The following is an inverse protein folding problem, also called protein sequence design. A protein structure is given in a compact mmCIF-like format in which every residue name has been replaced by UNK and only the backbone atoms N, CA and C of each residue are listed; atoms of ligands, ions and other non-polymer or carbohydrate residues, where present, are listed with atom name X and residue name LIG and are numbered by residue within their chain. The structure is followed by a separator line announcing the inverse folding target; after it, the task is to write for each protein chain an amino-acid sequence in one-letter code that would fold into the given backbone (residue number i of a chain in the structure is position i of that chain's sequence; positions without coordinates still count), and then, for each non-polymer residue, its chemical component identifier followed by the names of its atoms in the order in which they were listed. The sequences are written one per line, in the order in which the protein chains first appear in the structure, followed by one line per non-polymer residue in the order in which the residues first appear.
data_IF_922815959228
#
_entry.id   IF_922815959228
#
_cell.length_a   1.000
_cell.length_b   1.000
_cell.length_c   1.000
_cell.angle_alpha   90.00
_cell.angle_beta   90.00
_cell.angle_gamma   90.00
#
_symmetry.space_group_name_H-M   'P 1'
#
loop_
_entity.id
_entity.type
_entity.pdbx_description
1 polymer ?
#
# COMPACT_ATOMS: atom_id res chain seq x y z
N UNK A 1 34.56 32.73 58.90
CA UNK A 1 34.01 33.65 57.78
C UNK A 1 34.96 32.49 56.51
N UNK A 2 34.25 30.90 56.99
CA UNK A 2 34.16 29.81 55.79
C UNK A 2 33.10 29.27 55.20
N UNK A 3 32.35 29.78 55.79
CA UNK A 3 31.16 29.25 55.10
C UNK A 3 30.16 30.32 54.19
N UNK A 4 30.68 31.76 53.84
CA UNK A 4 30.15 32.75 52.98
C UNK A 4 30.72 32.57 51.74
N UNK A 5 32.10 32.10 51.62
CA UNK A 5 33.03 32.40 49.86
C UNK A 5 32.07 30.68 49.61
N UNK A 6 31.29 29.44 49.79
CA UNK A 6 30.98 28.54 49.32
C UNK A 6 29.62 28.93 48.69
N UNK A 7 28.69 29.57 49.28
CA UNK A 7 27.49 30.00 48.46
C UNK A 7 28.07 30.91 47.23
N UNK A 8 28.80 31.90 47.00
CA UNK A 8 28.73 32.68 45.76
C UNK A 8 29.55 31.73 44.56
N UNK A 9 29.96 30.37 45.26
CA UNK A 9 30.75 29.48 44.14
C UNK A 9 29.53 28.85 43.65
N UNK A 10 28.54 28.32 44.58
CA UNK A 10 27.22 27.68 43.81
C UNK A 10 26.12 28.28 42.70
N UNK A 11 26.76 30.02 43.27
CA UNK A 11 25.36 30.50 42.78
C UNK A 11 25.70 30.81 41.43
N UNK A 12 27.21 31.06 41.16
CA UNK A 12 27.83 31.28 40.18
C UNK A 12 27.66 30.08 38.98
N UNK A 13 27.39 28.83 39.23
CA UNK A 13 27.51 27.39 38.26
C UNK A 13 26.33 27.22 38.14
N UNK A 14 25.15 28.27 38.52
CA UNK A 14 23.48 28.02 37.94
C UNK A 14 23.00 28.49 37.06
N UNK A 15 24.01 29.48 36.36
CA UNK A 15 23.48 30.35 35.32
C UNK A 15 24.49 30.57 34.02
N UNK A 16 25.34 29.12 33.69
CA UNK A 16 25.87 28.75 32.82
C UNK A 16 25.00 27.92 31.71
N UNK A 17 23.88 28.74 31.12
CA UNK A 17 23.28 27.81 29.62
C UNK A 17 24.28 26.94 29.09
N UNK A 18 24.42 26.01 28.82
CA UNK A 18 25.46 25.12 27.69
C UNK A 18 25.32 25.54 26.35
N UNK A 19 26.12 26.47 25.78
CA UNK A 19 25.99 26.80 24.56
C UNK A 19 25.49 25.34 23.47
N UNK A 20 24.87 25.16 22.72
CA UNK A 20 24.10 24.21 22.52
C UNK A 20 25.32 23.77 21.03
N UNK A 21 26.37 24.77 20.98
CA UNK A 21 27.42 24.32 19.57
C UNK A 21 28.97 23.26 19.85
N UNK A 22 28.68 22.82 21.73
CA UNK A 22 29.80 22.60 21.80
C UNK A 22 30.49 21.06 22.19
N UNK A 23 29.27 20.03 21.77
CA UNK A 23 29.29 18.72 22.02
C UNK A 23 28.77 18.13 21.00
N UNK A 24 29.73 18.55 19.68
CA UNK A 24 29.21 17.60 18.46
C UNK A 24 30.61 16.39 18.91
N UNK A 25 29.78 15.45 19.98
CA UNK A 25 30.35 14.20 19.93
C UNK A 25 29.98 13.13 18.43
N UNK A 26 30.88 12.68 17.85
CA UNK A 26 31.13 11.60 16.80
C UNK A 26 30.39 10.48 17.05
N UNK A 27 28.90 10.52 16.89
CA UNK A 27 28.09 9.97 15.93
C UNK A 27 28.78 9.90 14.59
N UNK A 28 29.28 8.68 14.09
CA UNK A 28 29.48 8.77 12.71
C UNK A 28 27.84 8.52 12.20
N UNK A 29 26.74 9.68 12.07
CA UNK A 29 26.10 10.22 12.00
C UNK A 29 25.77 9.98 10.44
N UNK A 30 24.83 9.38 10.18
CA UNK A 30 24.79 9.56 8.97
C UNK A 30 24.15 10.89 8.40
N UNK A 31 24.94 11.61 7.97
CA UNK A 31 23.97 12.84 6.98
C UNK A 31 22.79 12.52 6.89
N UNK A 32 22.15 13.14 6.82
CA UNK A 32 20.37 12.99 6.86
C UNK A 32 20.76 13.24 4.97
N UNK A 33 21.14 13.40 4.41
CA UNK A 33 21.88 13.53 3.27
C UNK A 33 22.03 12.05 2.58
N UNK A 34 22.86 11.45 3.12
CA UNK A 34 23.51 10.19 3.22
C UNK A 34 22.46 8.90 2.77
N UNK A 35 21.45 9.24 3.77
CA UNK A 35 20.09 8.50 3.95
C UNK A 35 18.93 8.55 3.08
N UNK A 36 19.11 9.78 2.93
CA UNK A 36 18.04 10.42 1.52
C UNK A 36 18.76 9.89 0.15
N UNK A 37 20.43 9.95 0.11
CA UNK A 37 20.58 9.28 -1.23
C UNK A 37 20.59 7.78 -1.51
N UNK A 38 20.61 7.26 -0.38
CA UNK A 38 20.73 5.69 0.18
C UNK A 38 19.18 5.12 -0.75
N UNK A 39 18.19 5.42 0.22
CA UNK A 39 16.85 4.92 -0.11
C UNK A 39 16.53 5.51 -1.81
N UNK A 40 17.36 6.85 -1.80
CA UNK A 40 16.88 7.26 -3.45
C UNK A 40 17.03 6.38 -4.35
N UNK A 41 18.76 5.37 -4.40
CA UNK A 41 19.40 4.77 -5.16
C UNK A 41 18.61 3.14 -4.60
N UNK A 42 18.21 2.96 -3.56
CA UNK A 42 17.34 2.08 -3.49
C UNK A 42 15.67 1.99 -4.43
N UNK A 43 15.09 3.03 -4.20
CA UNK A 43 13.91 3.33 -4.97
C UNK A 43 14.77 3.00 -6.35
N UNK A 44 15.49 3.89 -7.13
CA UNK A 44 15.93 4.10 -8.80
C UNK A 44 15.97 2.51 -8.95
N UNK A 45 16.78 1.67 -8.33
CA UNK A 45 17.37 0.27 -8.73
C UNK A 45 15.75 -1.00 -8.54
N UNK A 46 15.47 -0.30 -7.35
CA UNK A 46 14.01 -1.49 -7.20
C UNK A 46 12.82 -1.51 -8.36
N UNK A 47 12.93 0.43 -9.28
CA UNK A 47 12.48 0.38 -10.17
C UNK A 47 12.61 -0.03 -11.39
N UNK A 48 13.97 0.02 -11.28
CA UNK A 48 14.96 -0.62 -12.83
C UNK A 48 14.72 -2.39 -12.46
N UNK A 49 14.78 -2.75 -11.74
CA UNK A 49 15.03 -4.36 -11.13
C UNK A 49 13.23 -4.77 -11.47
N UNK A 50 12.28 -4.70 -11.23
CA UNK A 50 11.10 -4.75 -11.02
C UNK A 50 10.09 -5.28 -12.46
N UNK A 51 10.01 -6.64 -12.38
CA UNK A 51 9.58 -7.30 -13.33
C UNK A 51 8.13 -7.81 -13.11
N UNK A 52 7.30 -7.25 -12.62
CA UNK A 52 6.15 -7.37 -11.97
C UNK A 52 5.21 -6.13 -12.16
N UNK A 53 4.04 -7.20 -12.65
CA UNK A 53 3.25 -5.90 -12.79
C UNK A 53 1.96 -5.99 -11.60
N UNK A 54 1.48 -5.23 -11.40
CA UNK A 54 -0.01 -4.87 -9.96
C UNK A 54 -0.32 -4.24 -10.90
N UNK A 55 -2.14 -4.08 -10.98
CA UNK A 55 -3.01 -2.59 -11.46
C UNK A 55 -3.21 -2.24 -10.12
N UNK A 56 -2.65 -1.08 -9.80
CA UNK A 56 -3.13 -0.37 -8.45
C UNK A 56 -4.23 0.55 -8.81
N UNK A 57 -5.46 -0.12 -8.16
CA UNK A 57 -6.49 0.93 -8.64
C UNK A 57 -6.09 1.50 -7.56
N UNK A 58 -5.68 2.28 -6.68
CA UNK A 58 -5.10 3.29 -5.91
C UNK A 58 -4.04 3.56 -5.33
N UNK A 59 -2.96 3.02 -5.67
CA UNK A 59 -1.75 2.90 -4.68
C UNK A 59 -0.32 3.84 -4.48
N UNK A 60 -0.88 5.19 -5.62
CA UNK A 60 -0.19 6.45 -5.73
C UNK A 60 -0.05 6.63 -4.25
N UNK A 61 0.41 6.24 -3.21
CA UNK A 61 0.16 6.37 -1.75
C UNK A 61 1.69 6.33 -1.33
N UNK A 62 2.58 7.21 -1.71
CA UNK A 62 3.93 7.82 -0.48
C UNK A 62 3.49 7.89 0.62
N UNK A 63 3.62 7.50 1.86
CA UNK A 63 3.35 8.19 2.86
C UNK A 63 4.81 9.13 3.33
N UNK A 64 4.88 10.01 2.67
CA UNK A 64 6.05 11.15 2.40
C UNK A 64 4.83 12.35 3.70
N UNK A 65 4.69 11.61 4.84
CA UNK A 65 4.50 12.65 5.84
C UNK A 65 5.07 13.69 5.72
N UNK A 66 4.68 14.93 5.42
CA UNK A 66 5.03 16.18 5.70
C UNK A 66 4.69 16.90 7.43
N UNK A 67 5.28 16.32 8.02
CA UNK A 67 5.20 16.54 8.85
C UNK A 67 5.20 17.71 9.60
N UNK A 68 5.91 18.87 9.22
CA UNK A 68 5.36 20.06 9.03
C UNK A 68 3.99 20.61 8.72
N UNK A 69 4.21 20.24 7.70
CA UNK A 69 2.39 21.00 6.81
C UNK A 69 1.66 20.11 7.63
N UNK A 70 1.59 18.91 7.95
CA UNK A 70 0.28 17.94 8.44
C UNK A 70 0.13 18.44 10.26
N UNK A 71 1.51 18.63 11.14
CA UNK A 71 0.60 18.86 12.25
C UNK A 71 1.40 20.70 12.72
N UNK A 72 1.09 21.32 11.44
CA UNK A 72 1.58 22.53 11.96
C UNK A 72 0.30 23.32 12.08
N UNK A 73 0.24 24.71 11.76
CA UNK A 73 -0.86 25.66 11.86
C UNK A 73 -1.44 24.85 10.34
N UNK A 74 -1.66 24.49 9.43
CA UNK A 74 -1.90 24.14 8.32
C UNK A 74 -3.13 22.18 8.51
N UNK A 75 -2.39 22.28 9.33
CA UNK A 75 -2.75 20.27 10.03
C UNK A 75 -4.25 20.47 9.43
N UNK A 76 -5.13 20.87 10.19
CA UNK A 76 -7.03 20.50 9.75
C UNK A 76 -7.01 20.36 8.71
N UNK A 77 -6.48 21.53 7.82
CA UNK A 77 -6.74 21.72 6.32
C UNK A 77 -5.82 20.65 5.78
N UNK A 78 -5.18 20.05 5.72
CA UNK A 78 -3.96 18.71 5.19
C UNK A 78 -5.37 17.72 5.69
N UNK A 79 -5.90 17.64 7.02
CA UNK A 79 -6.71 16.94 7.62
C UNK A 79 -7.90 16.52 6.56
N UNK A 80 -8.98 17.84 6.24
CA UNK A 80 -9.87 18.28 5.22
C UNK A 80 -9.68 17.31 4.11
N UNK A 81 -8.63 18.10 3.63
CA UNK A 81 -8.00 17.96 2.52
C UNK A 81 -8.02 16.41 1.95
N UNK A 82 -7.14 15.54 2.95
CA UNK A 82 -7.25 14.18 3.05
C UNK A 82 -8.47 13.52 3.14
N UNK A 83 -9.37 13.96 4.15
CA UNK A 83 -10.52 12.97 3.90
C UNK A 83 -11.49 13.48 2.65
N UNK A 84 -11.13 14.97 2.04
CA UNK A 84 -12.27 14.84 0.70
C UNK A 84 -11.43 14.29 -0.53
N UNK A 85 -10.44 14.44 -0.62
CA UNK A 85 -9.59 13.41 -1.50
C UNK A 85 -9.85 11.60 -1.39
N UNK A 86 -9.95 11.82 -0.42
CA UNK A 86 -10.12 10.10 0.15
C UNK A 86 -10.90 9.84 1.29
N UNK A 87 -12.28 9.51 1.60
CA UNK A 87 -13.08 9.60 2.04
C UNK A 87 -12.86 8.40 3.86
N UNK A 88 -11.81 7.61 3.33
CA UNK A 88 -11.37 6.47 4.14
C UNK A 88 -9.95 7.16 5.31
N UNK A 89 -9.57 7.99 5.06
CA UNK A 89 -8.44 8.66 5.73
C UNK A 89 -9.14 9.12 6.94
N UNK A 90 -10.71 9.68 6.85
CA UNK A 90 -11.49 10.20 8.05
C UNK A 90 -11.34 9.50 8.98
N UNK A 91 -11.14 7.99 9.15
CA UNK A 91 -11.25 7.23 10.20
C UNK A 91 -9.50 7.44 11.00
N UNK A 92 -8.46 7.51 10.43
CA UNK A 92 -7.50 8.16 10.93
C UNK A 92 -7.45 9.16 11.75
N UNK A 93 -8.32 10.51 10.78
CA UNK A 93 -8.11 11.83 10.71
C UNK A 93 -8.76 11.94 12.45
N UNK A 94 -10.02 11.37 12.50
CA UNK A 94 -11.19 11.29 13.88
C UNK A 94 -10.76 10.99 14.66
N UNK A 95 -9.77 9.34 15.01
CA UNK A 95 -9.24 9.46 16.27
C UNK A 95 -7.90 10.55 16.64
N UNK A 96 -7.21 11.18 15.54
CA UNK A 96 -6.20 12.15 15.96
C UNK A 96 -6.91 13.57 16.11
N UNK A 97 -7.99 13.62 16.24
CA UNK A 97 -8.89 15.02 16.28
C UNK A 97 -9.60 14.54 17.17
N UNK A 98 -10.19 13.40 17.72
CA UNK A 98 -11.06 13.40 18.95
C UNK A 98 -9.80 13.00 20.05
N UNK A 99 -8.52 13.03 19.96
CA UNK A 99 -7.41 12.93 20.63
C UNK A 99 -6.84 14.57 21.20
N UNK A 100 -7.13 15.00 20.27
CA UNK A 100 -7.21 16.50 20.38
C UNK A 100 -8.04 17.69 20.82
N UNK A 101 -9.21 17.18 20.56
CA UNK A 101 -10.57 17.85 21.34
C UNK A 101 -10.61 17.76 22.61
N UNK A 102 -10.08 16.34 22.77
CA UNK A 102 -10.10 16.04 24.72
C UNK A 102 -9.24 16.71 25.19
N UNK A 103 -7.71 17.12 24.48
CA UNK A 103 -6.61 17.72 25.41
C UNK A 103 -7.30 19.36 25.17
N UNK A 104 -7.65 20.00 24.51
CA UNK A 104 -8.16 21.21 24.44
C UNK A 104 -9.10 21.65 25.57
N UNK A 105 -8.78 22.65 25.83
CA UNK A 105 -9.14 23.42 26.78
C UNK A 105 -10.56 24.52 26.94
N UNK A 106 -10.41 24.93 25.35
CA UNK A 106 -11.83 25.31 25.12
C UNK A 106 -12.56 24.45 23.91
N UNK A 107 -13.32 23.51 24.12
CA UNK A 107 -13.29 22.43 23.14
C UNK A 107 -14.67 22.94 21.90
N UNK A 108 -15.55 23.63 22.51
CA UNK A 108 -16.45 24.64 21.51
C UNK A 108 -15.88 25.62 20.53
N UNK A 109 -14.87 26.71 21.37
CA UNK A 109 -14.04 27.41 20.03
C UNK A 109 -13.25 26.70 19.18
N UNK A 110 -12.53 25.80 19.36
CA UNK A 110 -12.28 24.91 18.47
C UNK A 110 -13.13 24.16 17.62
N UNK A 111 -14.16 23.73 17.97
CA UNK A 111 -14.88 23.26 17.27
C UNK A 111 -15.54 24.06 15.75
N UNK A 112 -16.19 24.97 16.70
CA UNK A 112 -16.95 26.37 15.64
C UNK A 112 -16.32 27.00 15.29
N UNK A 113 -15.04 27.42 15.41
CA UNK A 113 -14.18 28.61 14.99
C UNK A 113 -12.34 27.76 13.81
N UNK A 114 -12.57 26.66 14.16
CA UNK A 114 -11.60 26.16 13.48
C UNK A 114 -11.86 24.87 12.65
N UNK A 115 -12.67 23.80 12.90
CA UNK A 115 -12.83 22.74 12.55
C UNK A 115 -14.15 22.85 11.64
N UNK A 116 -15.35 23.79 11.70
CA UNK A 116 -16.48 23.83 11.30
C UNK A 116 -15.89 24.28 9.96
N UNK A 117 -15.90 25.93 9.80
CA UNK A 117 -15.27 26.60 8.95
C UNK A 117 -14.24 25.87 7.52
N UNK A 118 -13.66 24.99 7.89
CA UNK A 118 -12.08 24.61 7.24
C UNK A 118 -13.06 23.44 6.84
N UNK A 119 -13.91 22.26 7.18
CA UNK A 119 -15.11 21.35 6.85
C UNK A 119 -15.94 21.67 5.87
N UNK A 120 -16.57 23.16 6.18
CA UNK A 120 -18.04 23.74 5.20
C UNK A 120 -17.02 24.15 3.93
N UNK A 121 -15.63 24.91 4.11
CA UNK A 121 -15.57 25.02 2.77
C UNK A 121 -14.71 24.41 2.29
N UNK A 122 -14.25 23.13 2.65
CA UNK A 122 -13.74 22.00 2.01
C UNK A 122 -14.56 20.91 0.99
N UNK A 123 -16.14 21.03 1.93
CA UNK A 123 -16.91 20.22 1.40
C UNK A 123 -17.77 21.18 0.19
N UNK A 124 -18.06 22.56 0.31
CA UNK A 124 -18.63 23.70 -0.54
C UNK A 124 -17.49 23.24 -1.97
N UNK A 125 -15.80 23.12 -1.77
CA UNK A 125 -14.88 23.46 -2.80
C UNK A 125 -14.91 22.48 -3.57
N UNK A 126 -15.21 20.70 -2.73
CA UNK A 126 -15.53 19.73 -3.85
C UNK A 126 -16.81 19.28 -4.26
N UNK A 127 -18.24 19.45 -3.86
CA UNK A 127 -19.42 19.67 -4.40
C UNK A 127 -19.03 20.78 -6.05
N UNK A 128 -18.27 21.93 -5.83
CA UNK A 128 -18.11 22.85 -6.90
C UNK A 128 -17.47 22.18 -7.74
N UNK A 129 -16.37 21.32 -7.71
CA UNK A 129 -15.71 20.70 -8.72
C UNK A 129 -16.39 19.04 -8.94
N UNK A 130 -16.92 18.54 -8.03
CA UNK A 130 -17.79 17.59 -8.76
C UNK A 130 -19.21 17.91 -9.46
N UNK A 131 -19.51 19.40 -9.32
CA UNK A 131 -20.74 19.73 -10.10
C UNK A 131 -19.82 20.26 -11.84
N UNK A 132 -18.75 20.73 -11.91
CA UNK A 132 -17.99 20.90 -13.06
C UNK A 132 -17.21 19.42 -13.58
N UNK A 133 -17.05 18.54 -12.58
CA UNK A 133 -16.68 17.75 -13.47
C UNK A 133 -18.24 16.60 -13.97
N UNK A 134 -19.05 16.69 -13.10
CA UNK A 134 -20.26 15.41 -13.36
C UNK A 134 -21.58 16.46 -14.63
N UNK A 135 -21.87 17.59 -14.62
CA UNK A 135 -22.41 18.40 -14.77
C UNK A 135 -23.60 18.56 -13.91
N UNK A 136 -23.35 18.11 -12.57
CA UNK A 136 -24.90 18.03 -11.39
C UNK A 136 -24.49 17.83 -10.54
N UNK A 137 -25.09 18.82 -9.86
CA UNK A 137 -24.68 18.65 -8.16
C UNK A 137 -25.26 17.29 -7.59
N UNK A 138 -23.36 16.77 -7.18
CA UNK A 138 -23.36 15.35 -6.14
C UNK A 138 -22.38 15.56 -5.31
N UNK A 139 -22.72 14.95 -3.78
CA UNK A 139 -21.55 14.94 -2.78
C UNK A 139 -21.46 13.44 -2.92
N UNK A 140 -19.94 13.10 -3.76
CA UNK A 140 -18.96 11.79 -3.51
C UNK A 140 -18.78 11.56 -2.45
N UNK A 141 -17.84 12.31 -1.90
CA UNK A 141 -18.41 11.56 -0.02
C UNK A 141 -18.92 10.45 0.36
N UNK A 142 -20.39 11.52 0.35
CA UNK A 142 -21.97 10.84 0.70
C UNK A 142 -22.45 9.42 -0.04
N UNK A 143 -22.20 9.53 -1.48
CA UNK A 143 -22.45 8.51 -2.78
C UNK A 143 -21.22 7.44 -1.93
N UNK A 144 -19.74 7.69 -1.63
CA UNK A 144 -19.02 6.75 -1.55
C UNK A 144 -19.72 6.00 0.01
N UNK A 145 -20.37 7.06 1.14
CA UNK A 145 -20.76 6.04 2.10
C UNK A 145 -21.64 5.42 2.01
N UNK A 146 -22.97 5.54 0.96
CA UNK A 146 -24.28 4.75 0.86
C UNK A 146 -23.58 3.38 -0.21
N UNK A 147 -22.66 3.38 -1.24
CA UNK A 147 -22.43 2.45 -1.54
C UNK A 147 -21.09 1.79 -0.59
N UNK A 148 -20.36 1.67 -0.05
CA UNK A 148 -19.64 1.38 0.59
C UNK A 148 -19.77 1.12 2.08
N UNK A 149 -20.57 1.55 2.75
CA UNK A 149 -20.94 1.54 4.20
C UNK A 149 -22.20 1.47 4.17
N UNK A 150 -23.26 1.89 3.72
CA UNK A 150 -24.71 1.44 3.49
C UNK A 150 -25.27 0.59 2.93
N UNK A 151 -24.57 0.21 1.46
CA UNK A 151 -25.38 -1.04 0.58
C UNK A 151 -24.41 -2.08 0.62
N UNK A 152 -23.36 -2.19 1.06
CA UNK A 152 -22.34 -3.57 0.92
C UNK A 152 -22.18 -3.72 -0.63
N UNK A 153 -21.95 -2.81 -1.13
CA UNK A 153 -21.15 -2.66 -2.68
C UNK A 153 -20.26 -3.38 -2.90
N UNK A 154 -19.27 -2.52 -1.88
CA UNK A 154 -17.74 -3.58 -2.22
C UNK A 154 -17.92 -4.98 -1.74
N UNK A 155 -19.40 -5.85 -1.08
CA UNK A 155 -18.82 -6.89 -0.67
C UNK A 155 -18.76 -7.82 -2.59
N UNK A 156 -19.21 -7.06 -3.46
CA UNK A 156 -19.10 -8.05 -4.78
C UNK A 156 -17.43 -8.24 -4.65
N UNK A 157 -16.69 -7.78 -4.49
CA UNK A 157 -15.13 -7.91 -4.44
C UNK A 157 -14.55 -9.11 -3.49
N UNK A 158 -15.60 -9.19 -2.74
CA UNK A 158 -15.41 -10.38 -1.86
C UNK A 158 -15.24 -9.74 -0.40
N UNK A 159 -15.47 -10.99 0.03
CA UNK A 159 -15.36 -10.57 1.88
C UNK A 159 -14.76 -11.62 2.72
N UNK A 160 -13.69 -10.97 3.99
CA UNK A 160 -13.20 -11.55 5.06
C UNK A 160 -13.88 -11.18 6.54
N UNK A 161 -13.48 -12.82 7.08
CA UNK A 161 -13.94 -12.56 8.66
C UNK A 161 -13.51 -11.08 9.02
N UNK A 162 -13.93 -10.79 10.22
CA UNK A 162 -13.97 -9.76 11.25
C UNK A 162 -12.92 -9.54 11.84
N UNK A 163 -11.78 -10.78 11.98
CA UNK A 163 -10.63 -11.06 12.72
C UNK A 163 -9.55 -10.66 11.34
N UNK A 164 -9.85 -10.69 10.20
CA UNK A 164 -8.98 -11.21 9.16
C UNK A 164 -7.55 -10.11 9.60
N UNK A 165 -7.72 -8.77 9.90
CA UNK A 165 -7.02 -7.63 9.73
C UNK A 165 -5.51 -7.90 10.61
N UNK A 166 -6.13 -8.72 11.81
CA UNK A 166 -5.38 -9.18 13.05
C UNK A 166 -4.87 -10.80 13.25
N UNK A 167 -5.32 -10.82 12.15
CA UNK A 167 -4.58 -12.41 11.79
C UNK A 167 -3.71 -12.78 10.90
N UNK A 168 -4.45 -11.93 9.06
CA UNK A 168 -3.67 -12.01 8.37
C UNK A 168 -3.29 -10.79 7.65
N UNK A 169 -4.19 -9.83 7.63
CA UNK A 169 -4.19 -8.87 6.64
C UNK A 169 -3.25 -7.91 7.28
N UNK A 170 -2.98 -7.39 8.64
CA UNK A 170 -2.11 -6.44 8.75
C UNK A 170 -1.08 -6.94 9.25
N UNK A 171 -0.61 -8.71 9.57
CA UNK A 171 0.30 -9.45 9.74
C UNK A 171 1.18 -9.66 8.98
N UNK A 172 0.29 -9.81 7.87
CA UNK A 172 1.41 -10.27 6.28
C UNK A 172 2.29 -9.08 6.09
N UNK A 173 1.41 -8.05 6.43
CA UNK A 173 2.01 -6.46 6.28
C UNK A 173 3.08 -6.66 6.88
N UNK A 174 2.89 -5.78 8.07
CA UNK A 174 4.13 -6.13 8.93
C UNK A 174 5.67 -6.98 8.82
N UNK A 175 4.47 -8.77 8.27
CA UNK A 175 5.86 -9.44 8.34
C UNK A 175 6.58 -10.05 9.15
N UNK A 176 7.95 -9.86 9.25
CA UNK A 176 8.85 -10.36 9.96
C UNK A 176 9.46 -9.37 11.71
N UNK A 177 8.97 -8.07 10.92
CA UNK A 177 8.90 -6.81 11.88
C UNK A 177 7.59 -7.17 12.82
N UNK A 178 6.86 -8.07 13.19
CA UNK A 178 5.68 -8.15 13.95
C UNK A 178 6.37 -8.04 15.39
N UNK A 179 7.17 -9.31 15.79
CA UNK A 179 7.45 -9.36 17.26
C UNK A 179 8.18 -7.82 17.40
N UNK A 180 9.32 -6.99 16.88
CA UNK A 180 9.94 -5.71 17.20
C UNK A 180 8.58 -4.46 17.32
N UNK A 181 7.55 -4.54 16.45
CA UNK A 181 6.77 -3.52 16.60
C UNK A 181 5.76 -4.03 18.19
N UNK A 182 5.54 -5.12 18.81
CA UNK A 182 4.76 -5.31 19.46
C UNK A 182 5.70 -5.14 20.95
N UNK A 183 6.99 -5.37 21.24
CA UNK A 183 8.55 -5.53 21.65
C UNK A 183 8.15 -3.23 21.56
N UNK A 184 8.49 -3.12 20.99
CA UNK A 184 8.31 -1.33 20.65
C UNK A 184 7.49 -0.96 21.35
N UNK A 185 6.00 -1.35 21.22
CA UNK A 185 4.87 -0.81 21.80
C UNK A 185 5.30 -1.17 23.43
N UNK A 186 5.24 -2.30 24.11
CA UNK A 186 5.35 -2.22 25.22
C UNK A 186 6.61 -1.44 26.59
N UNK A 187 7.95 -1.31 25.27
CA UNK A 187 9.08 -0.37 25.86
C UNK A 187 8.35 0.85 25.70
N UNK A 188 8.26 1.15 24.91
CA UNK A 188 7.85 3.28 24.65
C UNK A 188 6.91 3.63 24.81
N UNK A 189 5.78 2.72 26.02
CA UNK A 189 4.78 3.37 26.45
C UNK A 189 3.69 4.13 25.69
N UNK A 190 4.12 4.70 24.47
CA UNK A 190 3.71 5.21 23.37
C UNK A 190 2.00 4.83 23.42
N UNK A 191 1.28 4.55 24.36
CA UNK A 191 -0.14 3.80 23.90
C UNK A 191 -1.00 5.27 22.97
N UNK A 192 -1.04 6.35 22.60
CA UNK A 192 -1.52 6.89 21.59
C UNK A 192 -1.29 6.24 20.10
N UNK A 193 -0.30 6.12 19.71
CA UNK A 193 0.04 5.56 18.48
C UNK A 193 -0.34 4.25 18.28
N UNK A 194 -0.42 3.10 19.33
CA UNK A 194 -0.58 2.16 19.60
C UNK A 194 -2.44 1.98 19.43
N UNK A 195 -2.63 2.84 20.01
CA UNK A 195 -4.20 3.24 20.25
C UNK A 195 -4.91 3.44 19.01
N UNK A 196 -4.13 4.49 18.29
CA UNK A 196 -4.23 4.95 17.32
C UNK A 196 -4.41 3.38 15.79
N UNK A 197 -2.93 2.44 15.88
CA UNK A 197 -3.41 1.05 14.85
C UNK A 197 -4.50 0.70 15.46
N UNK A 198 -4.32 -0.07 16.34
CA UNK A 198 -5.69 -0.36 17.00
C UNK A 198 -7.12 0.16 16.65
N UNK A 199 -7.45 1.34 16.68
CA UNK A 199 -8.36 1.94 16.42
C UNK A 199 -8.48 1.75 14.48
N UNK A 200 -7.95 1.51 13.92
CA UNK A 200 -7.84 1.71 12.50
C UNK A 200 -7.75 0.22 11.94
N UNK A 201 -7.64 -0.44 12.60
CA UNK A 201 -7.79 -2.38 12.68
C UNK A 201 -9.32 -2.37 13.02
N UNK A 202 -9.63 -2.01 14.07
CA UNK A 202 -10.80 -2.37 14.59
C UNK A 202 -11.95 -1.97 13.43
N UNK A 203 -11.67 -0.59 13.30
CA UNK A 203 -13.23 0.29 12.33
C UNK A 203 -13.05 -0.70 11.18
N UNK A 204 -12.27 -1.42 10.40
CA UNK A 204 -12.34 -2.19 8.83
C UNK A 204 -12.84 -3.33 9.57
N UNK A 205 -11.85 -3.59 10.27
CA UNK A 205 -12.39 -5.26 10.74
C UNK A 205 -14.15 -5.37 10.84
N UNK A 206 -14.65 -3.90 11.11
CA UNK A 206 -16.34 -3.78 11.06
C UNK A 206 -16.73 -4.32 9.45
N UNK A 207 -15.83 -3.69 8.56
CA UNK A 207 -16.47 -3.77 7.14
C UNK A 207 -16.27 -5.69 6.62
N UNK A 208 -17.30 -5.62 5.20
CA UNK A 208 -17.49 -6.96 4.81
C UNK A 208 -16.31 -7.31 4.10
N UNK A 209 -16.22 -5.88 2.88
CA UNK A 209 -14.84 -6.16 1.98
C UNK A 209 -14.04 -5.58 2.79
N UNK A 210 -12.45 -6.22 2.66
CA UNK A 210 -11.44 -5.63 3.93
C UNK A 210 -9.81 -5.65 2.27
N UNK A 211 -9.08 -4.66 2.76
CA UNK A 211 -8.23 -4.38 1.60
C UNK A 211 -6.82 -4.31 2.27
N UNK A 212 -5.80 -4.46 2.00
CA UNK A 212 -4.67 -3.99 2.93
C UNK A 212 -4.34 -2.57 2.24
N UNK A 213 -4.79 -1.94 1.92
CA UNK A 213 -4.65 -0.73 1.34
C UNK A 213 -5.66 0.16 2.26
N UNK A 214 -6.18 -0.30 3.14
CA UNK A 214 -7.38 0.64 3.89
C UNK A 214 -6.58 0.81 5.44
N UNK A 215 -5.49 -0.26 5.85
CA UNK A 215 -4.97 -0.70 6.60
C UNK A 215 -3.33 0.15 6.64
N UNK A 216 -2.65 0.22 5.41
CA UNK A 216 -1.22 0.92 4.76
C UNK A 216 -1.27 1.84 5.31
N UNK A 217 -1.79 3.40 6.15
CA UNK A 217 -1.30 4.32 6.22
C UNK A 217 -0.84 3.96 8.01
N UNK A 218 -1.41 3.29 8.40
CA UNK A 218 -0.51 3.02 10.17
C UNK A 218 0.38 1.71 9.71
N UNK A 219 1.04 1.18 9.01
CA UNK A 219 2.17 0.43 8.83
C UNK A 219 3.18 1.16 9.31
N UNK A 220 3.51 2.37 8.52
CA UNK A 220 4.80 3.40 9.25
C UNK A 220 4.67 3.29 10.47
N UNK A 221 3.56 3.97 10.94
CA UNK A 221 3.58 3.97 12.77
C UNK A 221 4.08 2.24 13.39
N UNK A 222 3.92 1.30 12.91
CA UNK A 222 3.90 -0.21 13.77
C UNK A 222 5.44 -0.21 13.38
N UNK A 223 6.22 0.38 12.10
CA UNK A 223 7.47 0.30 11.80
C UNK A 223 8.30 1.02 12.63
N UNK A 224 8.17 2.21 12.74
CA UNK A 224 8.26 2.91 13.90
C UNK A 224 8.55 2.23 15.52
N UNK A 225 7.45 1.49 15.90
CA UNK A 225 7.62 0.25 17.06
C UNK A 225 9.05 -0.15 17.07
N UNK A 226 8.90 -0.82 15.58
CA UNK A 226 9.96 -1.75 15.34
C UNK A 226 11.51 -1.28 15.45
N UNK A 227 11.47 0.14 14.98
CA UNK A 227 12.78 0.36 14.70
C UNK A 227 13.15 1.14 16.36
N UNK A 228 12.20 1.65 17.13
CA UNK A 228 11.96 1.50 18.36
C UNK A 228 12.65 0.73 19.05
N UNK A 229 12.11 -0.83 18.78
CA UNK A 229 12.68 -1.95 19.63
C UNK A 229 13.98 -2.32 19.69
N UNK A 230 14.79 -2.03 18.32
CA UNK A 230 15.91 -2.19 18.19
C UNK A 230 17.16 -1.15 18.84
N UNK A 231 16.42 -0.33 18.48
CA UNK A 231 17.22 1.01 18.96
C UNK A 231 17.35 0.59 20.46
N UNK A 232 16.58 0.32 21.59
CA UNK A 232 16.39 -0.36 22.66
C UNK A 232 17.56 -1.36 22.97
N UNK A 233 17.51 -2.27 21.64
CA UNK A 233 18.45 -3.81 21.75
C UNK A 233 19.83 -3.20 21.51
N UNK A 234 20.24 -2.31 20.64
CA UNK A 234 21.36 -1.58 21.03
C UNK A 234 21.95 -1.11 22.01
N UNK A 235 21.19 -0.62 22.74
CA UNK A 235 21.16 0.27 23.90
C UNK A 235 20.57 0.24 24.88
N UNK A 236 20.42 -0.51 26.13
CA UNK A 236 19.36 -1.06 26.97
C UNK A 236 19.53 -0.08 27.93
N UNK A 237 20.79 0.74 28.25
CA UNK A 237 21.11 1.77 29.13
C UNK A 237 21.34 3.15 28.77
N UNK A 238 20.91 3.56 27.01
CA UNK A 238 21.06 4.75 26.63
C UNK A 238 20.17 5.80 27.59
N UNK A 239 21.39 6.70 27.99
CA UNK A 239 20.73 8.29 28.62
C UNK A 239 19.18 8.90 27.77
N UNK A 240 19.17 8.77 26.59
CA UNK A 240 17.95 9.15 26.07
C UNK A 240 16.64 8.49 25.83
N UNK A 241 16.41 7.35 27.15
CA UNK A 241 15.85 6.57 27.02
C UNK A 241 15.22 6.73 29.07
N UNK A 242 16.34 7.02 29.54
CA UNK A 242 16.41 7.26 30.82
C UNK A 242 17.11 8.65 31.39
N UNK A 243 16.93 9.49 31.31
CA UNK A 243 17.52 11.14 31.25
C UNK A 243 18.76 10.79 32.46
N UNK A 244 20.07 10.75 32.41
CA UNK A 244 20.99 10.04 32.97
C UNK A 244 22.50 10.34 31.75
N UNK A 245 23.54 11.08 32.16
CA UNK A 245 24.88 11.39 31.56
C UNK A 245 25.14 10.31 30.76
N UNK A 246 26.42 9.82 29.68
CA UNK A 246 26.75 8.86 29.00
C UNK A 246 27.98 8.10 29.17
N UNK A 247 27.99 6.89 29.43
CA UNK A 247 29.34 6.20 29.52
C UNK A 247 29.85 6.06 28.04
N UNK A 248 31.13 6.03 28.21
CA UNK A 248 31.78 5.80 26.47
C UNK A 248 31.11 4.37 25.92
N UNK A 249 31.02 4.42 24.74
CA UNK A 249 30.42 3.15 23.83
C UNK A 249 31.50 2.32 22.97
N UNK A 250 31.93 1.25 23.41
CA UNK A 250 32.37 0.38 22.30
C UNK A 250 31.65 0.29 20.98
N UNK A 251 32.20 1.20 20.08
CA UNK A 251 31.95 1.17 18.72
C UNK A 251 31.44 -0.17 17.79
N UNK A 252 31.54 -1.29 19.11
CA UNK A 252 30.63 -2.85 18.39
C UNK A 252 29.03 -3.43 18.00
N UNK A 253 28.51 -3.46 17.39
CA UNK A 253 27.20 -3.61 17.65
C UNK A 253 27.18 -4.65 18.43
N UNK A 254 25.94 -4.88 19.15
CA UNK A 254 26.04 -5.84 19.89
C UNK A 254 25.66 -7.44 18.88
N UNK A 255 25.66 -8.63 19.75
CA UNK A 255 25.78 -9.92 18.79
C UNK A 255 24.14 -9.83 18.96
N UNK A 256 23.19 -9.43 19.86
CA UNK A 256 21.72 -9.38 19.97
C UNK A 256 21.11 -8.70 18.69
N UNK A 257 22.05 -7.35 18.36
CA UNK A 257 21.20 -6.44 17.40
C UNK A 257 21.52 -7.08 16.11
N UNK A 258 23.10 -7.65 16.06
CA UNK A 258 23.24 -8.31 14.61
C UNK A 258 22.21 -9.24 14.40
N UNK A 259 22.31 -10.23 14.94
CA UNK A 259 21.48 -11.55 15.06
C UNK A 259 19.74 -10.77 14.53
N UNK A 260 19.29 -9.86 15.02
CA UNK A 260 18.25 -9.42 14.39
C UNK A 260 17.88 -8.72 13.45
N UNK A 261 19.20 -7.63 12.59
CA UNK A 261 18.70 -7.60 11.53
C UNK A 261 19.39 -8.45 10.81
N UNK A 262 20.05 -9.54 10.93
CA UNK A 262 20.25 -10.82 9.93
C UNK A 262 19.13 -11.08 9.51
N UNK A 263 18.02 -11.68 10.80
CA UNK A 263 16.67 -12.08 10.98
C UNK A 263 15.89 -11.41 9.51
N UNK A 264 15.66 -9.90 10.19
CA UNK A 264 14.67 -9.14 9.09
C UNK A 264 15.68 -9.29 7.60
N UNK A 265 16.85 -8.94 7.44
CA UNK A 265 17.15 -8.82 6.12
C UNK A 265 17.33 -10.50 5.24
N UNK A 266 16.94 -11.94 5.93
CA UNK A 266 17.31 -12.99 5.39
C UNK A 266 15.64 -13.35 5.10
N UNK A 267 14.76 -12.25 6.06
CA UNK A 267 12.99 -12.71 6.12
C UNK A 267 12.43 -11.69 4.88
N UNK A 268 13.51 -10.90 5.11
CA UNK A 268 12.25 -9.62 3.97
C UNK A 268 13.24 -9.68 2.43
N UNK A 269 14.69 -9.61 2.49
CA UNK A 269 15.23 -9.69 0.66
C UNK A 269 14.80 -10.79 0.03
N UNK A 270 15.02 -11.88 0.15
CA UNK A 270 14.49 -12.76 -0.11
C UNK A 270 12.59 -12.84 -0.93
N UNK A 271 12.07 -12.70 -0.21
CA UNK A 271 10.42 -12.36 -0.24
C UNK A 271 10.25 -11.22 -1.10
N UNK A 272 11.11 -10.55 -0.95
CA UNK A 272 11.23 -8.34 -1.76
C UNK A 272 11.67 -9.10 -2.89
N UNK A 273 12.69 -9.93 -3.43
CA UNK A 273 13.37 -10.11 -4.61
C UNK A 273 11.95 -11.06 -5.58
N UNK A 274 11.90 -12.56 -5.03
CA UNK A 274 11.00 -13.54 -5.07
C UNK A 274 9.68 -12.51 -6.20
N UNK A 275 8.86 -11.82 -4.71
CA UNK A 275 7.59 -11.14 -5.10
C UNK A 275 7.92 -10.08 -6.38
N UNK A 276 8.90 -9.80 -6.58
CA UNK A 276 9.26 -8.74 -7.37
C UNK A 276 10.06 -8.94 -8.59
N UNK A 277 10.06 -10.39 -9.04
CA UNK A 277 10.93 -10.32 -10.05
C UNK A 277 10.63 -11.75 -10.61
N UNK A 278 9.93 -13.03 -10.17
CA UNK A 278 9.15 -14.00 -10.48
C UNK A 278 7.70 -14.26 -9.94
N UNK A 279 7.27 -13.91 -9.18
CA UNK A 279 5.79 -14.52 -8.69
C UNK A 279 5.08 -12.89 -9.44
N UNK A 280 3.94 -13.92 -9.98
CA UNK A 280 3.33 -12.87 -10.94
C UNK A 280 4.02 -11.84 -12.26
N UNK A 281 4.91 -12.66 -12.85
CA UNK A 281 5.92 -11.85 -13.75
C UNK A 281 5.25 -12.23 -15.21
N UNK A 282 4.11 -12.93 -15.67
CA UNK A 282 4.00 -13.40 -16.56
C UNK A 282 2.69 -12.26 -17.64
N UNK A 283 2.02 -11.92 -16.57
CA UNK A 283 1.57 -10.37 -17.28
C UNK A 283 2.25 -9.65 -17.85
N UNK A 284 3.36 -9.32 -17.55
CA UNK A 284 4.93 -8.58 -17.95
C UNK A 284 5.65 -8.77 -19.23
N UNK A 285 5.89 -10.37 -19.30
CA UNK A 285 6.37 -10.85 -19.83
C UNK A 285 5.93 -10.90 -21.24
N UNK A 286 4.45 -10.85 -20.86
CA UNK A 286 3.47 -11.38 -22.39
C UNK A 286 3.04 -10.37 -23.09
N UNK A 287 3.03 -9.07 -21.94
CA UNK A 287 2.71 -7.90 -23.28
C UNK A 287 3.98 -7.16 -23.85
N UNK A 288 5.34 -7.34 -22.97
CA UNK A 288 6.86 -7.30 -23.78
C UNK A 288 6.57 -7.81 -25.21
N UNK A 289 6.12 -9.31 -25.09
CA UNK A 289 6.16 -10.02 -26.47
C UNK A 289 5.43 -9.46 -27.29
N UNK A 290 4.44 -9.17 -26.78
CA UNK A 290 3.27 -9.20 -27.84
C UNK A 290 3.72 -7.53 -28.81
N UNK A 291 4.16 -6.50 -27.55
CA UNK A 291 4.80 -5.16 -28.11
C UNK A 291 6.09 -5.03 -29.32
N UNK A 292 7.01 -6.32 -28.42
CA UNK A 292 7.81 -6.45 -29.51
C UNK A 292 7.34 -7.20 -31.24
N UNK A 293 6.19 -8.04 -30.59
CA UNK A 293 5.42 -8.25 -32.49
C UNK A 293 4.89 -7.58 -33.12
N UNK A 294 4.15 -6.80 -32.94
CA UNK A 294 3.62 -5.72 -32.80
C UNK A 294 4.57 -4.56 -33.76
N UNK A 295 5.97 -4.80 -33.13
CA UNK A 295 6.59 -3.55 -33.63
C UNK A 295 6.73 -4.16 -35.04
N UNK A 296 7.14 -5.30 -35.31
CA UNK A 296 7.64 -6.18 -36.64
C UNK A 296 6.12 -6.15 -37.73
N UNK A 297 4.83 -6.05 -36.81
CA UNK A 297 3.76 -5.85 -37.61
C UNK A 297 2.64 -7.32 -37.80
N UNK A 298 3.55 -7.87 -36.70
CA UNK A 298 3.26 -9.56 -36.31
C UNK A 298 1.39 -9.89 -35.94
N UNK A 299 1.61 -8.65 -34.85
CA UNK A 299 -0.22 -8.91 -33.87
C UNK A 299 -0.68 -8.04 -34.74
N UNK A 300 -2.09 -7.78 -34.93
CA UNK A 300 -3.31 -7.18 -35.83
C UNK A 300 -4.29 -7.12 -35.05
N UNK A 301 -4.50 -8.06 -33.71
CA UNK A 301 -5.91 -7.67 -32.74
C UNK A 301 -5.15 -8.59 -31.66
N UNK A 302 -5.34 -8.29 -30.41
CA UNK A 302 -5.13 -9.67 -29.40
C UNK A 302 -6.68 -9.75 -28.58
N UNK A 303 -7.06 -10.92 -28.13
CA UNK A 303 -8.08 -10.85 -27.28
C UNK A 303 -7.69 -12.08 -25.86
N UNK A 304 -8.09 -11.07 -24.74
CA UNK A 304 -7.44 -11.47 -23.40
C UNK A 304 -8.78 -12.44 -22.73
N UNK A 305 -8.36 -14.02 -23.06
CA UNK A 305 -9.06 -15.02 -22.64
C UNK A 305 -8.85 -15.18 -20.58
N UNK A 306 -8.88 -13.88 -20.11
CA UNK A 306 -8.35 -14.02 -18.63
C UNK A 306 -9.04 -13.31 -17.57
N UNK A 307 -9.62 -13.27 -16.49
CA UNK A 307 -9.82 -12.18 -15.25
C UNK A 307 -9.12 -11.00 -16.18
N UNK A 308 -10.53 -9.79 -15.77
CA UNK A 308 -10.46 -8.48 -15.47
C UNK A 308 -8.84 -8.04 -14.71
N UNK A 309 -8.11 -6.74 -15.68
CA UNK A 309 -6.90 -6.62 -15.49
C UNK A 309 -5.84 -7.53 -14.75
N UNK A 310 -5.87 -8.88 -15.61
CA UNK A 310 -4.87 -9.59 -15.42
C UNK A 310 -3.31 -8.90 -16.26
N UNK A 311 -3.41 -7.82 -16.86
CA UNK A 311 -2.34 -7.31 -17.87
C UNK A 311 -2.43 -6.08 -18.12
N UNK A 312 -1.07 -5.11 -18.53
CA UNK A 312 -0.93 -4.08 -18.26
C UNK A 312 -1.23 -3.16 -19.42
N UNK A 313 -1.94 -4.18 -20.34
CA UNK A 313 -2.55 -3.51 -21.57
C UNK A 313 -2.02 -2.36 -22.38
N UNK A 314 -2.54 -1.59 -22.73
CA UNK A 314 -1.85 -0.31 -23.59
C UNK A 314 -1.09 0.42 -22.63
N UNK A 315 -1.09 0.15 -21.35
CA UNK A 315 0.18 0.86 -20.87
C UNK A 315 1.58 0.00 -21.15
N UNK A 316 2.17 -0.98 -21.40
CA UNK A 316 3.27 -1.50 -22.11
C UNK A 316 3.17 -1.82 -23.77
N UNK A 317 2.06 -2.35 -24.22
CA UNK A 317 1.87 -2.34 -25.29
C UNK A 317 2.45 -1.22 -26.47
N UNK A 318 2.18 -0.07 -25.97
CA UNK A 318 2.37 1.01 -26.87
C UNK A 318 2.15 1.38 -27.97
N UNK A 319 0.96 0.42 -28.71
CA UNK A 319 0.82 0.24 -30.14
C UNK A 319 -0.81 0.35 -29.83
N UNK A 320 -1.29 0.99 -31.18
CA UNK A 320 -2.82 1.18 -31.14
C UNK A 320 -3.55 0.29 -32.40
N UNK A 321 -3.94 -0.74 -31.70
CA UNK A 321 -4.10 -2.16 -32.21
C UNK A 321 -5.64 -2.65 -31.24
N UNK A 322 -6.73 -3.20 -31.69
CA UNK A 322 -7.39 -3.60 -31.39
C UNK A 322 -7.30 -4.57 -30.50
N UNK A 323 -7.72 -4.30 -29.31
CA UNK A 323 -7.68 -5.25 -28.06
C UNK A 323 -8.41 -5.71 -27.24
N UNK A 324 -9.32 -6.87 -26.97
CA UNK A 324 -10.30 -6.87 -26.56
C UNK A 324 -9.87 -8.06 -25.12
N UNK A 325 -10.88 -7.63 -23.85
CA UNK A 325 -11.11 -8.87 -22.56
C UNK A 325 -12.68 -8.78 -22.06
N UNK A 326 -12.63 -10.06 -21.47
CA UNK A 326 -13.97 -10.13 -20.68
C UNK A 326 -14.74 -8.97 -19.96
N UNK A 327 -16.01 -8.41 -20.26
CA UNK A 327 -16.20 -8.00 -19.30
C UNK A 327 -16.53 -8.05 -17.79
N UNK A 328 -16.05 -7.03 -16.92
CA UNK A 328 -16.61 -7.31 -15.55
C UNK A 328 -17.05 -6.36 -14.81
N UNK A 329 -18.39 -5.39 -15.70
CA UNK A 329 -18.43 -3.92 -15.30
C UNK A 329 -19.71 -4.89 -13.87
N UNK A 330 -19.36 -4.56 -12.63
CA UNK A 330 -20.36 -5.06 -11.78
C UNK A 330 -22.15 -4.28 -11.81
N UNK A 331 -22.76 -5.53 -12.12
CA UNK A 331 -24.32 -5.72 -12.36
C UNK A 331 -24.64 -4.69 -11.59
N UNK A 332 -26.20 -4.09 -11.08
CA UNK A 332 -27.01 -3.55 -10.29
C UNK A 332 -27.38 -4.65 -9.16
N UNK A 333 -27.83 -5.69 -9.69
CA UNK A 333 -28.10 -6.87 -9.22
C UNK A 333 -27.33 -7.60 -8.45
N UNK A 334 -27.62 -7.96 -7.43
CA UNK A 334 -26.17 -8.61 -6.44
C UNK A 334 -26.63 -10.05 -6.88
N UNK A 335 -25.31 -11.18 -7.35
CA UNK A 335 -25.27 -12.17 -7.45
C UNK A 335 -25.77 -12.54 -8.86
N UNK A 336 -25.36 -11.55 -10.00
CA UNK A 336 -25.78 -12.04 -11.77
C UNK A 336 -24.05 -11.64 -11.56
N UNK A 337 -23.85 -13.17 -12.03
CA UNK A 337 -22.43 -13.62 -12.62
C UNK A 337 -22.28 -12.50 -13.62
N UNK A 338 -20.92 -11.68 -13.99
CA UNK A 338 -20.53 -10.89 -15.23
C UNK A 338 -19.85 -11.67 -16.29
N UNK A 339 -19.49 -11.41 -17.67
CA UNK A 339 -18.94 -12.11 -18.76
C UNK A 339 -17.77 -12.93 -18.21
N UNK A 340 -16.78 -12.54 -17.24
CA UNK A 340 -15.80 -12.65 -16.84
C UNK A 340 -15.84 -14.03 -15.94
N UNK A 341 -16.67 -13.88 -14.86
CA UNK A 341 -17.30 -15.10 -14.41
C UNK A 341 -17.66 -15.98 -14.67
N UNK A 342 -18.63 -15.80 -15.82
CA UNK A 342 -19.57 -16.98 -16.71
C UNK A 342 -17.78 -17.54 -16.99
N UNK A 343 -17.03 -17.16 -18.04
CA UNK A 343 -16.04 -17.60 -18.50
C UNK A 343 -15.24 -18.45 -17.62
N UNK A 344 -14.85 -18.39 -16.47
CA UNK A 344 -14.31 -18.76 -15.58
C UNK A 344 -15.03 -20.02 -14.79
N UNK A 345 -16.02 -19.72 -14.98
CA UNK A 345 -16.97 -21.22 -14.31
C UNK A 345 -16.78 -21.86 -15.23
N UNK A 346 -17.69 -22.06 -16.75
CA UNK A 346 -17.12 -22.75 -17.85
C UNK A 346 -16.63 -22.80 -18.82
N UNK A 347 -15.28 -22.61 -19.37
CA UNK A 347 -14.19 -21.97 -20.34
C UNK A 347 -15.29 -22.22 -21.60
N UNK A 348 -15.50 -23.60 -21.43
CA UNK A 348 -15.49 -24.27 -22.91
C UNK A 348 -17.13 -23.96 -23.85
N UNK A 349 -18.00 -24.11 -23.09
CA UNK A 349 -19.26 -23.59 -23.44
C UNK A 349 -18.71 -21.81 -23.85
N UNK A 350 -18.82 -21.30 -23.00
CA UNK A 350 -18.68 -19.92 -23.38
C UNK A 350 -17.84 -19.63 -24.25
N UNK A 351 -16.65 -20.27 -24.48
CA UNK A 351 -15.92 -19.67 -25.37
C UNK A 351 -16.52 -20.86 -27.17
N UNK A 352 -17.15 -21.29 -27.02
CA UNK A 352 -17.87 -21.71 -27.92
C UNK A 352 -19.13 -21.33 -28.70
N UNK A 353 -20.07 -20.47 -27.27
CA UNK A 353 -21.01 -19.47 -27.73
C UNK A 353 -20.47 -18.07 -28.28
N UNK A 354 -18.91 -17.50 -27.92
CA UNK A 354 -18.23 -16.23 -27.66
C UNK A 354 -17.95 -16.61 -28.95
N UNK A 355 -17.22 -17.50 -29.52
CA UNK A 355 -16.75 -17.59 -30.78
C UNK A 355 -17.99 -17.15 -32.49
N UNK A 356 -18.81 -17.34 -32.19
CA UNK A 356 -20.35 -17.23 -32.79
C UNK A 356 -20.21 -15.29 -33.34
N UNK A 357 -19.79 -15.06 -32.27
CA UNK A 357 -19.88 -13.34 -32.18
C UNK A 357 -18.77 -12.55 -32.80
N UNK A 358 -17.22 -13.10 -32.38
CA UNK A 358 -16.35 -12.69 -32.38
C UNK A 358 -15.75 -12.60 -33.61
N UNK A 359 -14.78 -11.27 -33.59
CA UNK A 359 -13.74 -10.92 -35.07
C UNK A 359 -12.96 -11.64 -35.26
N UNK A 360 -12.42 -12.98 -35.71
CA UNK A 360 -10.99 -13.87 -35.40
C UNK A 360 -10.27 -12.79 -35.14
N UNK A 361 -9.82 -12.99 -33.56
CA UNK A 361 -8.00 -12.19 -33.19
C UNK A 361 -6.72 -12.76 -33.80
N UNK A 362 -6.06 -12.26 -34.43
CA UNK A 362 -4.70 -12.73 -34.31
C UNK A 362 -4.53 -13.46 -33.45
N UNK A 363 -4.35 -13.22 -32.17
CA UNK A 363 -3.46 -13.79 -31.21
C UNK A 363 -4.47 -13.52 -29.53
N UNK A 364 -4.48 -14.82 -29.11
CA UNK A 364 -5.62 -14.90 -27.55
C UNK A 364 -4.45 -15.30 -26.94
N UNK A 365 -4.44 -14.60 -25.62
CA UNK A 365 -3.98 -15.18 -24.26
C UNK A 365 -4.78 -15.64 -22.85
N UNK A 366 -4.17 -16.29 -22.69
CA UNK A 366 -5.02 -17.30 -21.51
C UNK A 366 -4.18 -18.09 -20.68
N UNK A 367 -4.79 -18.10 -18.93
CA UNK A 367 -3.83 -18.71 -18.14
C UNK A 367 -3.71 -20.25 -18.66
N UNK A 368 -2.90 -21.24 -18.06
CA UNK A 368 -2.77 -22.23 -18.52
C UNK A 368 -4.20 -23.09 -17.88
N UNK A 369 -4.36 -22.56 -16.41
CA UNK A 369 -5.24 -23.69 -15.69
C UNK A 369 -6.84 -23.53 -16.93
N UNK A 370 -7.31 -22.70 -17.64
CA UNK A 370 -7.88 -22.13 -18.59
C UNK A 370 -7.39 -22.98 -20.08
N UNK A 371 -6.56 -22.81 -20.26
CA UNK A 371 -5.88 -23.47 -22.11
C UNK A 371 -5.90 -24.81 -21.64
N UNK A 372 -5.96 -25.83 -20.49
CA UNK A 372 -6.01 -27.30 -20.42
C UNK A 372 -7.45 -27.54 -20.78
N UNK A 373 -8.47 -26.66 -20.91
CA UNK A 373 -9.63 -26.93 -21.01
C UNK A 373 -10.33 -26.26 -22.49
N UNK A 374 -9.69 -25.47 -22.90
CA UNK A 374 -9.67 -24.65 -24.55
C UNK A 374 -8.95 -25.27 -25.32
N UNK A 375 -7.78 -26.43 -24.86
CA UNK A 375 -6.75 -26.40 -26.36
C UNK A 375 -7.34 -26.98 -27.55
N UNK A 376 -8.47 -28.10 -27.41
CA UNK A 376 -8.53 -28.54 -28.73
C UNK A 376 -9.86 -27.92 -29.40
N UNK A 377 -10.46 -26.99 -28.45
CA UNK A 377 -11.14 -25.59 -29.49
C UNK A 377 -10.51 -24.99 -30.05
N UNK A 378 -9.12 -24.38 -29.08
CA UNK A 378 -8.47 -23.48 -29.86
C UNK A 378 -8.31 -23.84 -31.28
N UNK A 379 -7.47 -25.39 -31.24
CA UNK A 379 -6.65 -25.69 -32.39
C UNK A 379 -7.95 -26.07 -33.47
N UNK A 380 -9.28 -26.43 -33.03
CA UNK A 380 -10.42 -26.20 -34.17
C UNK A 380 -10.56 -24.96 -34.87
N UNK A 381 -10.47 -23.97 -33.97
CA UNK A 381 -10.57 -22.93 -34.43
C UNK A 381 -9.37 -22.27 -35.57
N UNK A 382 -8.08 -23.15 -35.62
CA UNK A 382 -6.98 -22.61 -36.23
C UNK A 382 -6.07 -22.28 -35.32
N UNK A 383 -5.96 -22.18 -34.22
CA UNK A 383 -5.13 -21.67 -33.36
C UNK A 383 -3.61 -22.49 -33.01
N UNK A 384 -2.47 -21.74 -32.90
CA UNK A 384 -1.42 -22.86 -32.32
C UNK A 384 -1.17 -21.84 -31.45
N UNK A 385 -0.45 -22.64 -30.31
CA UNK A 385 0.49 -22.22 -29.26
C UNK A 385 1.31 -21.67 -29.95
N UNK A 386 2.20 -20.29 -29.15
CA UNK A 386 3.26 -20.24 -30.24
C UNK A 386 4.14 -19.70 -29.42
N UNK A 387 3.67 -19.34 -28.00
CA UNK A 387 4.72 -19.45 -26.41
C UNK A 387 3.81 -18.63 -25.64
N UNK A 388 4.77 -19.73 -24.20
CA UNK A 388 4.72 -19.88 -22.56
C UNK A 388 5.43 -19.23 -22.07
N UNK A 389 4.78 -18.28 -20.90
CA UNK A 389 5.75 -17.78 -20.14
C UNK A 389 5.35 -17.94 -18.57
N UNK A 390 6.17 -18.07 -18.12
CA UNK A 390 5.98 -18.35 -16.48
C UNK A 390 5.27 -17.15 -15.50
N UNK A 391 4.46 -17.67 -14.97
CA UNK A 391 3.68 -16.51 -13.92
C UNK A 391 4.17 -16.87 -12.65
N UNK A 392 3.56 -17.88 -11.74
CA UNK A 392 3.58 -18.09 -10.72
C UNK A 392 3.86 -19.38 -10.16
N UNK A 393 4.47 -19.58 -8.70
CA UNK A 393 4.62 -21.19 -8.43
C UNK A 393 3.69 -21.42 -7.51
N UNK A 394 2.52 -20.39 -7.32
CA UNK A 394 1.52 -20.30 -5.88
C UNK A 394 0.73 -19.75 -6.69
N UNK A 395 -0.46 -20.33 -6.31
CA UNK A 395 -1.80 -20.04 -6.35
C UNK A 395 -2.51 -18.89 -5.51
N UNK A 396 -2.82 -17.61 -5.95
CA UNK A 396 -3.12 -16.64 -5.15
C UNK A 396 -4.51 -16.58 -4.76
N UNK A 397 -5.94 -16.48 -5.82
CA UNK A 397 -7.23 -16.62 -5.09
C UNK A 397 -7.84 -18.03 -5.53
N UNK A 398 -7.45 -18.00 -7.04
CA UNK A 398 -8.31 -19.18 -7.39
C UNK A 398 -6.97 -20.68 -7.73
N UNK A 399 -7.48 -21.04 -8.97
CA UNK A 399 -6.53 -22.28 -9.53
C UNK A 399 -4.95 -21.70 -9.91
N UNK A 400 -4.15 -22.56 -9.91
CA UNK A 400 -2.62 -22.15 -10.14
C UNK A 400 -2.74 -21.83 -11.82
N UNK A 401 -2.70 -20.98 -11.77
CA UNK A 401 -2.58 -19.88 -13.25
C UNK A 401 -0.63 -19.83 -12.78
N UNK A 402 -0.03 -21.30 -13.25
CA UNK A 402 1.44 -21.25 -13.29
C UNK A 402 1.94 -20.60 -14.33
N UNK A 403 1.35 -20.72 -15.90
CA UNK A 403 1.54 -19.95 -17.06
C UNK A 403 0.88 -19.30 -17.57
N UNK A 404 1.25 -18.30 -18.54
CA UNK A 404 0.29 -16.94 -19.15
C UNK A 404 0.53 -17.74 -20.67
N UNK A 405 -0.17 -18.08 -21.58
CA UNK A 405 -0.31 -18.82 -23.25
C UNK A 405 -0.71 -17.81 -23.73
N UNK A 406 0.33 -17.26 -25.25
CA UNK A 406 -0.26 -16.68 -26.31
C UNK A 406 -0.33 -17.73 -27.72
N UNK A 407 -1.35 -17.47 -28.21
CA UNK A 407 -2.40 -18.39 -29.42
C UNK A 407 -1.82 -17.48 -30.69
N UNK A 408 -1.76 -18.27 -31.84
CA UNK A 408 -1.91 -17.21 -32.44
C UNK A 408 -2.26 -17.92 -33.60
N UNK A 409 -3.43 -17.04 -34.85
CA UNK A 409 -4.13 -17.61 -35.63
C UNK A 409 -2.97 -18.23 -37.01
N UNK A 410 -3.20 -19.82 -37.40
CA UNK A 410 -2.70 -19.73 -38.07
C UNK A 410 -3.26 -19.65 -39.92
N UNK A 411 -2.34 -19.00 -40.62
CA UNK A 411 -3.00 -18.81 -41.97
C UNK A 411 -2.98 -19.72 -42.80
#
# INVERSE_FOLDING_TARGET
MRRRQNKNEYESEKHRIPNPDSENSRFEDWSDKRVLCFCLAFRIINSLLIQTYFNPDEHWQGPEVAHRIAFGKCGLVVAALACAIRPTSAITWLFIGLLELLKTRDRLKFLFYEVVPIGILMVGLTCLLDHFMYGKWILVPLNFLKFNFLSSGGDYYGTHKWHWYFTQGFTVMIFSHLPFCIAGIIYSKQWKFAGLIAWVLGFYSILGHKEFRFVLPVLPIALMFSGYSLAVIEDPGSPVYRGKKSSEKNTKCSPKMTLAILFLLVTNIPMALYMSLVHQRGPEDVMNHLAGEAQHGNVRSVLFLTPCHATPYYSMLHHNLPMQFLDCTPSEEKGVPDESDHFMMDPAPFVSEYAKKWSLPSHIVLFDSEEQKLRNSLISFGYREERRFFNAHFKVDRDLQASIVVYVLVK
#
